data_IF_126010496921
#
_entry.id   IF_126010496921
#
_cell.length_a   1.000
_cell.length_b   1.000
_cell.length_c   1.000
_cell.angle_alpha   90.00
_cell.angle_beta   90.00
_cell.angle_gamma   90.00
#
_symmetry.space_group_name_H-M   'P 1'
#
loop_
_entity.id
_entity.type
_entity.pdbx_description
1 polymer ?
#
# COMPACT_ATOMS: atom_id res chain seq x y z
N UNK A 1 39.75 96.01 -26.49
CA UNK A 1 39.09 97.34 -27.60
C UNK A 1 38.82 98.49 -27.10
N UNK A 2 39.01 98.67 -25.44
CA UNK A 2 38.20 99.38 -25.24
C UNK A 2 39.74 100.48 -24.42
N UNK A 3 40.60 99.61 -23.87
CA UNK A 3 42.10 100.03 -24.17
C UNK A 3 42.56 101.32 -24.79
N UNK A 4 42.14 100.84 -26.07
CA UNK A 4 42.90 101.80 -27.24
C UNK A 4 42.50 103.26 -27.69
N UNK A 5 41.44 103.57 -27.31
CA UNK A 5 40.80 104.78 -27.02
C UNK A 5 41.07 106.13 -26.50
N UNK A 6 41.69 105.25 -25.36
CA UNK A 6 41.95 106.32 -23.83
C UNK A 6 43.35 106.92 -24.19
N UNK A 7 44.15 105.91 -24.68
CA UNK A 7 45.50 106.93 -24.65
C UNK A 7 45.62 107.76 -26.27
N UNK A 8 44.38 108.33 -27.35
CA UNK A 8 44.60 109.08 -28.22
C UNK A 8 43.85 110.49 -27.71
N UNK A 9 43.23 110.38 -26.39
CA UNK A 9 43.20 111.78 -25.97
C UNK A 9 44.05 112.94 -25.52
N UNK A 10 44.32 111.83 -24.37
CA UNK A 10 46.03 112.42 -23.78
C UNK A 10 46.82 113.01 -24.31
N UNK A 11 47.44 112.67 -25.25
CA UNK A 11 48.32 113.15 -25.61
C UNK A 11 48.35 114.48 -26.83
N UNK A 12 47.28 114.84 -27.05
CA UNK A 12 46.79 116.01 -27.65
C UNK A 12 46.64 117.42 -26.80
N UNK A 13 46.17 117.63 -25.17
CA UNK A 13 46.50 118.55 -24.34
C UNK A 13 47.20 118.52 -23.55
N UNK A 14 48.59 118.27 -23.72
CA UNK A 14 49.59 118.38 -23.52
C UNK A 14 50.79 119.34 -23.86
N UNK A 15 50.13 119.75 -25.26
CA UNK A 15 51.23 120.61 -25.94
C UNK A 15 51.04 121.89 -26.35
N UNK A 16 50.16 122.66 -25.96
CA UNK A 16 49.52 124.33 -25.68
C UNK A 16 49.29 125.06 -24.98
N UNK A 17 49.62 124.98 -23.76
CA UNK A 17 49.44 125.68 -22.86
C UNK A 17 50.39 125.81 -21.65
N UNK A 18 51.07 126.91 -21.80
CA UNK A 18 52.16 127.36 -20.79
C UNK A 18 53.24 128.06 -21.46
N UNK A 19 53.58 129.37 -21.53
CA UNK A 19 53.85 129.96 -20.48
C UNK A 19 54.33 131.98 -21.14
N UNK A 20 53.63 132.17 -20.48
CA UNK A 20 53.39 133.94 -19.97
C UNK A 20 53.72 134.70 -21.28
N UNK A 21 52.62 135.85 -21.56
CA UNK A 21 52.55 137.45 -20.02
C UNK A 21 53.79 137.94 -19.89
N UNK A 22 53.76 138.99 -21.53
CA UNK A 22 55.46 140.20 -21.15
C UNK A 22 55.00 141.66 -21.48
N UNK A 23 54.18 142.06 -21.34
CA UNK A 23 54.98 143.77 -21.66
C UNK A 23 54.47 144.35 -22.84
N UNK A 24 53.48 144.87 -22.28
CA UNK A 24 53.29 146.65 -22.95
C UNK A 24 54.39 147.39 -23.46
N UNK A 25 54.64 148.05 -24.63
CA UNK A 25 55.09 149.24 -24.73
C UNK A 25 54.59 149.74 -26.39
N UNK A 26 53.65 150.97 -25.82
CA UNK A 26 53.29 151.52 -27.32
C UNK A 26 53.90 153.12 -26.72
N UNK A 27 54.55 153.65 -27.85
CA UNK A 27 55.66 155.53 -27.63
C UNK A 27 55.61 155.48 -29.29
N UNK A 28 56.24 156.19 -29.78
CA UNK A 28 55.13 157.49 -30.01
C UNK A 28 55.29 158.33 -31.29
N UNK A 29 54.71 159.23 -32.17
CA UNK A 29 54.76 160.16 -32.98
C UNK A 29 55.34 161.24 -32.36
N UNK A 30 56.22 161.54 -32.53
CA UNK A 30 56.82 162.87 -32.50
C UNK A 30 57.19 163.70 -33.49
N UNK A 31 56.29 165.22 -33.23
CA UNK A 31 56.44 166.35 -34.26
C UNK A 31 57.42 167.02 -34.37
N UNK A 32 58.11 167.72 -35.13
CA UNK A 32 59.09 168.57 -35.12
C UNK A 32 58.69 169.58 -36.13
N UNK A 33 58.52 171.04 -35.81
CA UNK A 33 58.03 171.92 -36.91
C UNK A 33 59.33 172.88 -37.28
N UNK A 34 58.96 173.59 -38.38
CA UNK A 34 60.15 174.64 -39.42
C UNK A 34 60.18 175.81 -38.75
N UNK A 35 61.44 176.34 -39.03
CA UNK A 35 61.52 177.31 -39.04
C UNK A 35 60.77 178.50 -39.84
N UNK A 36 60.34 180.09 -39.49
CA UNK A 36 59.81 181.04 -40.26
C UNK A 36 60.59 181.89 -40.10
N UNK A 37 60.78 182.70 -40.80
CA UNK A 37 61.19 184.36 -41.11
C UNK A 37 61.39 185.02 -42.63
N UNK A 38 61.07 185.55 -43.31
CA UNK A 38 59.98 187.34 -42.66
C UNK A 38 59.89 187.80 -44.11
N UNK A 39 58.85 188.59 -44.95
CA UNK A 39 58.19 189.72 -43.90
C UNK A 39 56.67 189.86 -45.28
N UNK A 40 55.74 190.42 -44.22
CA UNK A 40 55.17 191.38 -44.45
C UNK A 40 53.82 191.97 -43.91
N UNK A 41 53.66 192.85 -43.05
CA UNK A 41 52.20 192.97 -42.13
C UNK A 41 51.41 192.98 -42.42
N UNK A 42 50.09 192.39 -41.77
CA UNK A 42 48.47 193.03 -41.77
C UNK A 42 48.06 191.22 -42.04
N UNK A 43 48.41 190.19 -42.55
CA UNK A 43 47.29 189.19 -42.64
C UNK A 43 47.24 187.96 -41.44
N UNK A 44 48.17 188.13 -40.69
CA UNK A 44 48.26 186.54 -39.63
C UNK A 44 47.45 186.27 -38.67
N UNK A 45 45.82 187.34 -38.23
CA UNK A 45 45.05 187.19 -37.26
C UNK A 45 44.22 186.46 -37.93
N UNK A 46 43.83 185.69 -39.16
CA UNK A 46 42.34 184.91 -39.47
C UNK A 46 42.77 183.45 -39.49
N UNK A 47 44.58 183.19 -39.69
CA UNK A 47 44.69 181.82 -39.84
C UNK A 47 45.04 181.32 -38.26
N UNK A 48 45.32 182.01 -37.52
CA UNK A 48 45.32 181.50 -36.21
C UNK A 48 44.18 180.89 -35.65
N UNK A 49 43.55 181.90 -36.29
CA UNK A 49 41.70 181.73 -35.32
C UNK A 49 41.38 180.18 -35.84
N UNK A 50 41.74 179.83 -37.54
CA UNK A 50 40.94 178.95 -37.97
C UNK A 50 41.75 177.46 -37.47
N UNK A 51 43.59 177.55 -36.75
CA UNK A 51 43.93 176.40 -36.58
C UNK A 51 43.68 175.98 -34.90
N UNK A 52 43.15 176.93 -34.07
CA UNK A 52 42.02 176.89 -32.98
C UNK A 52 40.99 176.15 -33.08
N UNK A 53 39.78 176.73 -34.41
CA UNK A 53 39.17 176.12 -34.00
C UNK A 53 39.21 174.50 -34.39
N UNK A 54 40.09 174.23 -35.61
CA UNK A 54 40.50 172.84 -35.88
C UNK A 54 41.07 171.71 -34.87
N UNK A 55 41.37 172.64 -33.99
CA UNK A 55 42.50 171.78 -32.94
C UNK A 55 41.00 171.76 -31.83
N UNK A 56 40.56 172.41 -31.57
CA UNK A 56 39.23 172.28 -30.37
C UNK A 56 37.89 170.91 -30.79
N UNK A 57 37.56 170.84 -32.69
CA UNK A 57 37.47 170.19 -32.89
C UNK A 57 38.23 168.73 -33.12
N UNK A 58 39.03 168.10 -33.10
CA UNK A 58 40.15 167.10 -33.24
C UNK A 58 39.92 166.82 -30.89
N UNK A 59 40.08 168.00 -30.60
CA UNK A 59 40.17 167.75 -29.21
C UNK A 59 39.03 166.68 -28.51
N UNK A 60 37.44 167.35 -29.04
CA UNK A 60 36.38 167.16 -29.11
C UNK A 60 36.17 165.70 -29.69
N UNK A 61 36.77 165.29 -30.79
CA UNK A 61 36.87 164.70 -31.45
C UNK A 61 37.65 162.82 -30.78
N UNK A 62 39.05 163.39 -29.96
CA UNK A 62 39.56 162.30 -29.27
C UNK A 62 38.72 162.23 -28.33
N UNK A 63 38.31 163.11 -27.76
CA UNK A 63 37.19 163.31 -26.73
C UNK A 63 35.99 161.60 -26.42
N UNK A 64 35.28 162.21 -27.89
CA UNK A 64 34.50 161.44 -28.57
C UNK A 64 34.79 160.03 -28.73
N UNK A 65 36.12 160.01 -29.61
CA UNK A 65 36.52 158.37 -29.54
C UNK A 65 36.99 157.83 -28.32
N UNK A 66 37.63 158.71 -27.31
CA UNK A 66 37.72 157.86 -26.26
C UNK A 66 36.63 157.25 -25.49
N UNK A 67 35.47 157.76 -25.49
CA UNK A 67 34.18 157.93 -24.82
C UNK A 67 33.68 156.47 -25.55
N UNK A 68 33.44 156.42 -26.80
CA UNK A 68 33.27 155.37 -27.58
C UNK A 68 34.09 154.12 -27.31
N UNK A 69 35.40 153.97 -26.92
CA UNK A 69 36.02 153.00 -26.78
C UNK A 69 35.75 152.43 -25.25
N UNK A 70 35.91 153.88 -24.46
CA UNK A 70 35.37 153.25 -22.91
C UNK A 70 34.46 152.36 -22.91
N UNK A 71 33.32 152.91 -23.89
CA UNK A 71 31.69 152.09 -23.48
C UNK A 71 32.10 150.74 -24.63
N UNK A 72 32.82 151.12 -25.63
CA UNK A 72 32.93 149.25 -25.91
C UNK A 72 33.51 148.41 -25.34
N UNK A 73 34.67 149.07 -24.00
CA UNK A 73 35.75 148.03 -23.29
C UNK A 73 34.82 147.41 -22.23
N UNK A 74 33.75 148.68 -21.78
CA UNK A 74 32.75 147.55 -21.03
C UNK A 74 31.96 147.29 -21.31
N UNK A 75 31.29 147.24 -22.60
CA UNK A 75 30.77 145.98 -23.23
C UNK A 75 30.99 144.93 -23.34
N UNK A 76 32.25 145.03 -24.14
CA UNK A 76 33.18 143.59 -24.00
C UNK A 76 33.67 142.87 -22.89
N UNK A 77 33.83 144.09 -21.58
CA UNK A 77 34.09 143.68 -20.42
C UNK A 77 33.13 142.54 -20.01
N UNK A 78 31.94 143.26 -19.62
CA UNK A 78 30.66 142.67 -19.34
C UNK A 78 30.16 141.53 -20.57
N UNK A 79 29.81 141.46 -21.55
CA UNK A 79 30.23 140.20 -22.64
C UNK A 79 31.09 138.91 -21.84
N UNK A 80 32.69 139.69 -21.73
CA UNK A 80 33.56 138.63 -20.98
C UNK A 80 33.58 137.88 -19.66
N UNK A 81 32.51 138.88 -18.85
CA UNK A 81 32.13 138.59 -17.27
C UNK A 81 31.08 137.41 -17.24
N UNK A 82 29.92 137.83 -18.49
CA UNK A 82 29.07 136.81 -18.59
C UNK A 82 29.20 135.78 -19.40
N UNK A 83 29.98 135.59 -20.42
CA UNK A 83 30.93 134.27 -20.67
C UNK A 83 30.97 133.71 -20.01
N UNK A 84 31.79 134.00 -19.15
CA UNK A 84 32.94 133.56 -17.76
C UNK A 84 31.92 132.56 -16.81
N UNK A 85 30.93 133.55 -16.20
CA UNK A 85 29.85 132.95 -15.46
C UNK A 85 28.94 131.91 -16.11
N UNK A 86 28.36 132.19 -17.56
CA UNK A 86 27.67 130.62 -18.06
C UNK A 86 28.87 129.66 -18.53
N UNK A 87 29.95 129.46 -18.58
CA UNK A 87 31.28 128.85 -18.12
C UNK A 87 31.03 128.35 -17.46
N UNK A 88 31.53 128.81 -15.62
CA UNK A 88 31.60 128.11 -14.95
C UNK A 88 29.91 127.22 -14.46
N UNK A 89 28.76 127.92 -14.86
CA UNK A 89 27.28 127.01 -15.09
C UNK A 89 27.62 125.83 -15.32
N UNK A 90 27.71 125.86 -16.48
CA UNK A 90 27.90 124.67 -17.57
C UNK A 90 28.94 123.65 -17.45
N UNK A 91 30.27 124.02 -16.84
CA UNK A 91 30.79 122.97 -15.75
C UNK A 91 30.40 122.30 -14.85
N UNK A 92 29.38 123.06 -13.75
CA UNK A 92 28.95 122.98 -12.64
C UNK A 92 27.80 121.57 -13.29
N UNK A 93 26.91 121.94 -14.27
CA UNK A 93 25.94 121.91 -14.75
C UNK A 93 26.08 120.22 -15.38
N UNK A 94 27.33 119.94 -16.04
CA UNK A 94 28.20 118.57 -16.63
C UNK A 94 28.80 118.11 -15.25
N UNK A 95 29.51 118.60 -14.36
CA UNK A 95 29.97 118.09 -13.19
C UNK A 95 28.43 117.37 -12.66
N UNK A 96 27.27 117.99 -11.78
CA UNK A 96 25.91 116.90 -11.41
C UNK A 96 25.29 116.13 -12.25
N UNK A 97 25.45 116.62 -13.64
CA UNK A 97 24.88 115.22 -14.86
C UNK A 97 25.91 114.10 -14.29
N UNK A 98 27.43 114.00 -14.98
CA UNK A 98 28.39 113.27 -14.77
C UNK A 98 27.98 112.49 -13.37
N UNK A 99 28.04 112.90 -12.11
CA UNK A 99 27.55 112.39 -11.24
C UNK A 99 26.30 112.07 -10.73
N UNK A 100 24.93 112.10 -11.27
CA UNK A 100 23.88 111.89 -11.48
C UNK A 100 24.21 110.24 -11.97
N UNK A 101 24.69 110.14 -13.51
CA UNK A 101 25.39 109.32 -13.85
C UNK A 101 26.23 108.30 -13.45
N UNK A 102 27.00 108.78 -12.81
CA UNK A 102 27.85 107.86 -11.78
C UNK A 102 27.13 107.09 -10.95
N UNK A 103 26.15 107.51 -9.80
CA UNK A 103 25.46 107.04 -8.83
C UNK A 103 24.08 105.90 -9.75
N UNK A 104 23.53 106.30 -10.86
CA UNK A 104 22.49 105.56 -11.23
C UNK A 104 23.24 104.37 -12.03
N UNK A 105 24.81 104.44 -12.42
CA UNK A 105 25.44 103.01 -12.58
C UNK A 105 25.98 102.39 -11.62
N UNK A 106 26.23 102.65 -10.51
CA UNK A 106 26.41 102.23 -9.50
C UNK A 106 25.30 101.22 -9.39
N UNK A 107 23.82 101.74 -8.81
CA UNK A 107 22.77 101.34 -8.64
C UNK A 107 22.17 100.27 -9.15
N UNK A 108 22.45 100.56 -10.79
CA UNK A 108 22.59 99.60 -11.57
C UNK A 108 23.61 98.07 -11.57
N UNK A 109 24.35 98.48 -11.03
CA UNK A 109 25.93 97.35 -10.99
C UNK A 109 25.33 96.68 -9.79
N UNK A 110 24.69 97.38 -8.39
CA UNK A 110 24.32 96.61 -7.02
C UNK A 110 23.09 95.94 -7.61
N UNK A 111 22.04 96.21 -8.39
CA UNK A 111 20.99 95.39 -8.79
C UNK A 111 21.14 93.95 -9.66
N UNK A 112 22.15 94.32 -10.53
CA UNK A 112 22.31 92.84 -11.30
C UNK A 112 23.53 92.23 -10.27
N UNK A 113 24.39 92.80 -10.04
CA UNK A 113 24.59 91.50 -8.80
C UNK A 113 23.88 90.68 -7.67
N UNK A 114 22.62 92.05 -6.80
CA UNK A 114 21.73 91.56 -6.23
C UNK A 114 20.78 90.23 -6.92
N UNK A 115 20.46 90.26 -8.67
CA UNK A 115 19.82 89.32 -9.03
C UNK A 115 20.67 88.09 -9.63
N UNK A 116 22.08 88.47 -9.82
CA UNK A 116 22.83 87.16 -9.93
C UNK A 116 22.92 86.22 -8.65
N UNK A 117 23.09 87.03 -7.66
CA UNK A 117 22.86 85.66 -6.28
C UNK A 117 21.80 85.49 -5.99
N UNK A 118 20.88 85.91 -6.34
CA UNK A 118 19.00 85.86 -6.17
C UNK A 118 18.98 84.42 -6.91
N UNK A 119 19.45 84.22 -8.09
CA UNK A 119 19.41 83.51 -9.55
C UNK A 119 19.92 82.24 -8.79
N UNK A 120 21.67 82.48 -8.32
CA UNK A 120 22.61 81.11 -8.05
C UNK A 120 21.93 80.47 -6.76
N UNK A 121 21.00 81.56 -5.86
CA UNK A 121 20.46 80.83 -5.02
C UNK A 121 19.32 79.92 -5.23
N UNK A 122 18.15 80.38 -6.05
CA UNK A 122 17.36 79.69 -7.11
C UNK A 122 17.58 78.28 -7.54
N UNK A 123 18.54 78.32 -8.38
CA UNK A 123 19.30 77.16 -8.59
C UNK A 123 19.98 76.14 -7.95
N UNK A 124 20.42 76.55 -6.44
CA UNK A 124 20.56 75.87 -5.51
C UNK A 124 19.90 74.86 -5.45
N UNK A 125 18.52 75.50 -4.91
CA UNK A 125 17.25 75.40 -4.34
C UNK A 125 16.46 74.52 -4.96
N UNK A 126 15.97 74.88 -6.48
CA UNK A 126 15.85 74.06 -7.32
C UNK A 126 16.10 72.51 -7.59
N UNK A 127 14.93 71.35 -7.54
CA UNK A 127 15.41 70.40 -8.21
C UNK A 127 16.05 69.94 -9.31
N UNK A 128 17.20 69.86 -9.38
CA UNK A 128 17.89 69.59 -10.27
C UNK A 128 17.80 68.11 -10.53
N UNK A 129 17.98 68.03 -12.27
CA UNK A 129 17.69 66.22 -12.79
C UNK A 129 18.68 65.17 -11.79
N UNK A 130 19.85 65.52 -11.32
CA UNK A 130 20.96 64.84 -10.91
C UNK A 130 20.56 64.37 -9.34
N UNK A 131 19.54 65.57 -8.69
CA UNK A 131 18.88 65.01 -6.98
C UNK A 131 17.48 64.32 -7.35
N UNK A 132 16.97 64.54 -8.76
CA UNK A 132 15.78 63.40 -9.39
C UNK A 132 15.96 62.27 -9.63
N UNK A 133 16.94 61.99 -10.46
CA UNK A 133 17.70 60.66 -10.42
C UNK A 133 17.86 59.95 -9.07
N UNK A 134 19.05 60.89 -8.33
CA UNK A 134 19.23 59.67 -7.00
C UNK A 134 17.85 59.78 -5.88
N UNK A 135 17.05 61.11 -5.92
CA UNK A 135 15.61 60.61 -5.41
C UNK A 135 14.73 58.96 -5.99
N UNK A 136 14.85 59.01 -7.19
CA UNK A 136 13.86 57.92 -7.80
C UNK A 136 14.65 56.21 -7.14
N UNK A 137 16.06 56.49 -7.68
CA UNK A 137 16.64 55.36 -7.21
C UNK A 137 17.15 54.99 -5.72
N UNK A 138 16.81 55.79 -4.45
CA UNK A 138 16.75 55.83 -3.32
C UNK A 138 14.82 55.34 -3.39
N UNK A 139 13.87 55.94 -3.73
CA UNK A 139 13.12 55.09 -3.96
C UNK A 139 12.22 53.60 -4.86
N UNK A 140 13.55 53.35 -5.62
CA UNK A 140 13.82 52.17 -6.53
C UNK A 140 14.02 51.04 -5.21
N UNK A 141 15.10 51.47 -4.66
CA UNK A 141 16.48 50.72 -3.55
C UNK A 141 15.36 50.19 -2.31
N UNK A 142 15.24 51.62 -1.80
CA UNK A 142 14.49 51.25 -0.76
C UNK A 142 12.98 50.65 -0.52
N UNK A 143 12.07 51.16 -1.76
CA UNK A 143 10.71 50.64 -1.39
C UNK A 143 10.36 49.98 -2.60
N UNK A 144 10.41 50.08 -4.08
CA UNK A 144 10.15 49.12 -5.06
C UNK A 144 10.73 48.11 -5.47
N UNK A 145 11.76 47.40 -5.42
CA UNK A 145 12.63 46.53 -5.11
C UNK A 145 11.84 45.55 -3.74
N UNK A 146 12.35 46.13 -3.16
CA UNK A 146 11.71 45.71 -1.75
C UNK A 146 10.02 44.70 -1.67
N UNK A 147 9.14 45.85 -1.64
CA UNK A 147 7.86 45.84 -2.46
C UNK A 147 7.54 44.30 -3.69
N UNK A 148 8.09 44.52 -4.71
CA UNK A 148 8.55 43.02 -5.39
C UNK A 148 8.92 42.24 -5.38
N UNK A 149 9.82 41.88 -4.58
CA UNK A 149 10.22 40.62 -3.70
C UNK A 149 9.69 39.88 -2.80
N UNK A 150 8.94 40.98 -1.98
CA UNK A 150 7.97 40.63 -1.17
C UNK A 150 6.54 40.07 -1.82
N UNK A 151 5.86 40.73 -3.11
CA UNK A 151 5.00 40.48 -3.90
C UNK A 151 5.18 38.91 -4.87
N UNK A 152 6.65 38.51 -5.22
CA UNK A 152 7.21 37.47 -5.71
C UNK A 152 7.13 36.03 -4.60
N UNK A 153 7.33 37.00 -3.58
CA UNK A 153 7.44 35.21 -2.34
C UNK A 153 6.16 35.30 -2.45
N UNK A 154 4.88 35.79 -1.61
CA UNK A 154 3.62 35.68 -1.33
C UNK A 154 2.95 34.86 -2.46
N UNK A 155 2.71 35.14 -4.01
CA UNK A 155 2.87 34.80 -5.20
C UNK A 155 3.19 32.83 -4.86
N UNK A 156 4.46 32.66 -4.75
CA UNK A 156 5.44 31.19 -4.81
C UNK A 156 4.47 30.73 -3.71
N UNK A 157 4.37 31.26 -2.71
CA UNK A 157 3.62 30.45 -1.52
C UNK A 157 2.08 29.97 -1.49
N UNK A 158 1.75 31.57 -2.32
CA UNK A 158 0.24 31.11 -3.02
C UNK A 158 0.18 29.69 -4.10
N UNK A 159 1.16 30.25 -4.76
CA UNK A 159 1.37 28.53 -5.51
C UNK A 159 1.56 27.28 -5.12
N UNK A 160 2.55 27.70 -4.44
CA UNK A 160 2.41 26.28 -3.37
C UNK A 160 1.58 25.90 -2.74
N UNK A 161 0.74 26.72 -1.83
CA UNK A 161 -0.84 25.68 -1.29
C UNK A 161 -1.50 25.74 -2.29
N UNK A 162 -1.71 25.91 -3.54
CA UNK A 162 -2.57 26.23 -4.44
C UNK A 162 -2.40 24.59 -5.10
N UNK A 163 -1.17 24.19 -5.51
CA UNK A 163 -0.40 22.71 -5.72
C UNK A 163 -0.24 21.68 -4.62
N UNK A 164 -0.35 22.06 -3.35
CA UNK A 164 -0.36 21.47 -2.64
C UNK A 164 -2.37 21.07 -1.83
N UNK A 165 -3.00 21.70 -2.45
CA UNK A 165 -3.97 21.75 -1.92
C UNK A 165 -5.06 20.86 -2.70
N UNK A 166 -4.57 20.86 -4.24
CA UNK A 166 -4.96 20.30 -5.75
C UNK A 166 -4.40 18.91 -5.55
N UNK A 167 -3.53 18.38 -5.03
CA UNK A 167 -2.69 17.61 -4.61
C UNK A 167 -3.46 16.67 -3.67
N UNK A 168 -3.61 16.93 -2.33
CA UNK A 168 -4.52 16.73 -1.81
C UNK A 168 -6.17 16.36 -1.71
N UNK A 169 -6.66 17.38 -2.54
CA UNK A 169 -7.99 17.10 -3.37
C UNK A 169 -8.15 15.93 -3.84
N UNK A 170 -6.84 15.39 -5.01
CA UNK A 170 -7.02 14.15 -5.77
C UNK A 170 -6.75 13.24 -5.07
N UNK A 171 -5.51 12.92 -3.75
CA UNK A 171 -5.46 11.86 -3.15
C UNK A 171 -7.24 11.67 -2.27
N UNK A 172 -7.40 12.43 -1.64
CA UNK A 172 -8.81 12.52 -0.66
C UNK A 172 -9.61 11.75 -1.64
N UNK A 173 -9.96 11.94 -2.82
CA UNK A 173 -10.94 11.77 -4.14
C UNK A 173 -10.89 10.61 -4.11
N UNK A 174 -9.25 10.15 -4.44
CA UNK A 174 -8.94 8.60 -4.47
C UNK A 174 -9.32 7.65 -3.62
N UNK A 175 -8.97 8.27 -2.13
CA UNK A 175 -8.79 6.93 -1.12
C UNK A 175 -10.40 7.01 -1.12
N UNK A 176 -11.19 7.89 -0.79
CA UNK A 176 -12.60 7.88 -0.62
C UNK A 176 -13.44 7.00 -1.63
N UNK A 177 -13.32 7.21 -3.24
CA UNK A 177 -13.61 5.88 -4.24
C UNK A 177 -13.03 4.29 -3.48
N UNK A 178 -11.76 4.48 -3.08
CA UNK A 178 -10.96 3.41 -2.54
C UNK A 178 -12.25 2.34 -1.36
N UNK A 179 -12.44 3.48 -0.58
CA UNK A 179 -13.30 2.85 1.00
C UNK A 179 -14.79 2.56 0.50
N UNK A 180 -15.28 3.42 -0.37
CA UNK A 180 -16.57 3.13 -0.54
C UNK A 180 -16.20 1.73 -1.61
N UNK A 181 -15.58 1.07 -2.16
CA UNK A 181 -15.36 0.44 -3.67
C UNK A 181 -15.26 -0.68 -2.24
N UNK A 182 -14.07 -0.88 -1.34
CA UNK A 182 -13.84 -1.94 -0.26
C UNK A 182 -14.95 -2.19 0.98
N UNK A 183 -16.05 -1.29 1.25
CA UNK A 183 -16.64 -1.26 1.75
C UNK A 183 -18.42 -2.13 0.93
N UNK A 184 -18.21 -1.72 -0.39
CA UNK A 184 -19.75 -2.42 -0.89
C UNK A 184 -18.87 -3.63 -1.27
N UNK A 185 -17.82 -4.08 -1.86
CA UNK A 185 -16.94 -5.51 -1.47
C UNK A 185 -17.77 -6.47 -0.35
N UNK A 186 -16.98 -5.99 0.70
CA UNK A 186 -17.33 -6.46 1.75
C UNK A 186 -18.87 -6.23 2.21
N UNK A 187 -19.75 -5.20 1.56
CA UNK A 187 -21.32 -5.80 2.09
C UNK A 187 -22.01 -7.12 1.08
N UNK A 188 -21.37 -6.90 -0.20
CA UNK A 188 -22.01 -8.01 -1.11
C UNK A 188 -21.12 -9.14 -0.67
N UNK A 189 -19.71 -9.71 0.00
CA UNK A 189 -19.41 -10.90 0.47
C UNK A 189 -19.97 -11.57 1.65
N UNK A 190 -20.58 -10.07 2.78
CA UNK A 190 -21.63 -10.63 3.63
C UNK A 190 -23.05 -10.98 3.40
N UNK A 191 -23.54 -10.28 2.54
CA UNK A 191 -24.69 -10.88 1.43
C UNK A 191 -24.64 -12.15 0.87
N UNK A 192 -23.98 -12.49 0.22
CA UNK A 192 -23.15 -13.75 -0.24
C UNK A 192 -23.44 -14.78 0.57
N UNK A 193 -22.45 -14.83 1.40
CA UNK A 193 -22.45 -15.74 2.88
C UNK A 193 -23.28 -15.73 3.07
N UNK A 194 -24.16 -15.27 3.64
CA UNK A 194 -25.82 -14.74 3.92
C UNK A 194 -26.96 -15.65 3.33
N UNK A 195 -26.89 -15.42 2.09
CA UNK A 195 -27.60 -16.16 1.08
C UNK A 195 -27.38 -17.84 0.95
N UNK A 196 -25.89 -18.17 1.60
CA UNK A 196 -25.61 -19.62 1.45
C UNK A 196 -26.36 -20.23 2.62
N UNK A 197 -25.85 -19.62 3.81
CA UNK A 197 -26.36 -20.34 5.16
C UNK A 197 -27.83 -20.13 4.84
N UNK A 198 -28.48 -19.35 4.67
CA UNK A 198 -29.88 -19.08 4.53
C UNK A 198 -30.32 -20.61 3.79
N UNK A 199 -29.54 -21.07 2.77
CA UNK A 199 -29.83 -21.95 1.95
C UNK A 199 -29.72 -23.33 2.29
N UNK A 200 -28.74 -23.47 3.00
CA UNK A 200 -28.50 -24.60 3.94
C UNK A 200 -29.75 -24.55 4.84
N UNK A 201 -29.38 -23.92 5.48
CA UNK A 201 -30.84 -23.77 6.75
C UNK A 201 -31.37 -24.58 6.10
N UNK A 202 -32.37 -23.47 4.89
CA UNK A 202 -33.24 -24.40 4.39
C UNK A 202 -33.67 -25.32 3.94
N UNK A 203 -32.55 -26.20 3.51
CA UNK A 203 -31.99 -27.74 3.25
C UNK A 203 -32.29 -28.36 4.08
N UNK A 204 -31.31 -27.72 5.68
CA UNK A 204 -31.44 -28.97 6.82
C UNK A 204 -32.71 -29.32 7.14
N UNK A 205 -33.64 -27.82 7.36
CA UNK A 205 -35.58 -27.65 7.73
C UNK A 205 -35.80 -28.93 7.26
N UNK A 206 -35.65 -28.83 5.66
CA UNK A 206 -36.12 -30.17 5.18
C UNK A 206 -36.03 -31.48 4.79
N UNK A 207 -34.51 -31.60 5.60
CA UNK A 207 -34.26 -33.24 5.37
C UNK A 207 -34.81 -33.26 6.82
N UNK A 208 -34.82 -32.40 7.76
CA UNK A 208 -35.04 -32.47 8.97
C UNK A 208 -36.94 -32.87 8.87
N UNK A 209 -37.18 -32.02 8.19
CA UNK A 209 -39.07 -32.54 7.99
C UNK A 209 -39.44 -33.57 7.56
N UNK A 210 -38.76 -34.24 6.22
CA UNK A 210 -38.11 -35.38 5.56
C UNK A 210 -38.29 -36.48 6.69
N UNK A 211 -36.95 -36.84 7.35
CA UNK A 211 -37.09 -37.27 8.54
C UNK A 211 -38.06 -37.66 9.36
N UNK A 212 -38.45 -36.46 9.80
CA UNK A 212 -39.52 -36.67 11.01
C UNK A 212 -40.60 -36.59 10.17
N UNK A 213 -41.37 -36.96 9.17
CA UNK A 213 -42.27 -37.48 8.02
C UNK A 213 -42.06 -39.08 8.18
N UNK A 214 -40.29 -39.68 7.99
CA UNK A 214 -40.22 -41.09 7.89
C UNK A 214 -40.56 -41.63 9.42
N UNK A 215 -39.89 -40.69 10.38
CA UNK A 215 -40.47 -41.82 11.78
C UNK A 215 -41.60 -41.51 12.34
N UNK A 216 -42.72 -40.69 11.42
CA UNK A 216 -43.64 -40.79 11.95
C UNK A 216 -45.00 -41.41 11.16
N UNK A 217 -44.32 -41.94 9.71
CA UNK A 217 -44.69 -42.82 9.15
C UNK A 217 -44.59 -44.50 9.35
N UNK A 218 -43.63 -44.35 10.52
CA UNK A 218 -43.28 -45.77 11.09
C UNK A 218 -44.49 -46.23 12.13
N UNK A 219 -45.24 -47.28 11.72
CA UNK A 219 -46.58 -47.95 12.62
C UNK A 219 -45.23 -48.06 14.19
N UNK A 220 -45.37 -47.38 14.92
CA UNK A 220 -44.94 -47.68 16.48
C UNK A 220 -44.84 -49.25 16.73
N UNK A 221 -46.27 -49.48 16.29
CA UNK A 221 -46.31 -51.05 16.35
C UNK A 221 -46.35 -52.24 15.50
N UNK A 222 -45.83 -51.84 14.16
CA UNK A 222 -45.80 -52.77 13.31
C UNK A 222 -44.66 -53.50 13.56
N UNK A 223 -43.49 -52.90 13.92
CA UNK A 223 -42.41 -53.69 14.74
C UNK A 223 -42.63 -54.80 16.03
N UNK A 224 -43.35 -53.76 16.64
CA UNK A 224 -44.11 -54.78 17.88
C UNK A 224 -45.18 -55.64 17.64
N UNK A 225 -45.74 -55.88 16.65
CA UNK A 225 -46.63 -56.86 16.12
C UNK A 225 -45.95 -58.13 15.21
N UNK A 226 -45.03 -57.07 14.39
CA UNK A 226 -43.86 -58.46 13.82
C UNK A 226 -43.13 -59.23 15.12
N UNK A 227 -42.59 -58.82 16.08
CA UNK A 227 -42.15 -59.53 17.28
C UNK A 227 -43.25 -60.32 17.83
N UNK A 228 -44.43 -59.54 18.21
CA UNK A 228 -45.48 -60.41 19.06
C UNK A 228 -45.72 -61.55 17.96
N UNK A 229 -46.13 -61.43 16.99
CA UNK A 229 -45.83 -62.91 15.90
C UNK A 229 -45.29 -63.81 16.05
N UNK A 230 -43.78 -63.40 15.56
CA UNK A 230 -42.72 -63.73 15.44
C UNK A 230 -42.49 -64.77 17.44
N UNK A 231 -42.63 -64.13 18.15
CA UNK A 231 -42.64 -64.56 20.00
C UNK A 231 -43.58 -65.78 19.32
N UNK A 232 -45.51 -65.78 19.30
CA UNK A 232 -46.15 -66.88 19.38
C UNK A 232 -45.63 -68.00 18.43
N UNK A 233 -45.19 -67.89 17.21
CA UNK A 233 -44.42 -68.73 16.08
C UNK A 233 -43.37 -69.36 17.30
N UNK A 234 -42.24 -68.43 17.37
CA UNK A 234 -41.44 -69.34 18.37
C UNK A 234 -42.16 -70.23 19.60
N UNK A 235 -43.05 -69.62 20.38
CA UNK A 235 -43.59 -70.54 21.42
C UNK A 235 -44.59 -71.84 20.50
N UNK A 236 -44.90 -71.60 19.57
CA UNK A 236 -45.79 -73.03 19.16
C UNK A 236 -44.45 -73.96 19.08
N UNK A 237 -43.67 -73.45 18.05
CA UNK A 237 -42.49 -74.42 17.52
C UNK A 237 -41.51 -75.00 18.52
N UNK A 238 -41.31 -74.27 20.17
CA UNK A 238 -41.40 -74.46 21.45
C UNK A 238 -41.77 -76.08 22.10
N UNK A 239 -43.13 -75.49 22.04
CA UNK A 239 -44.08 -76.77 22.28
C UNK A 239 -44.32 -78.06 21.46
N UNK A 240 -44.14 -77.94 20.33
CA UNK A 240 -44.10 -78.86 19.29
C UNK A 240 -42.58 -79.63 19.00
N UNK A 241 -41.46 -78.98 19.65
CA UNK A 241 -40.11 -79.59 19.68
C UNK A 241 -40.35 -80.37 21.46
N UNK A 242 -40.98 -79.78 22.44
CA UNK A 242 -41.34 -80.42 23.41
C UNK A 242 -42.07 -81.92 23.07
N UNK A 243 -43.15 -81.69 22.58
CA UNK A 243 -43.70 -83.12 22.19
C UNK A 243 -43.14 -83.91 21.50
N UNK A 244 -42.23 -83.91 20.17
CA UNK A 244 -41.13 -84.19 19.92
C UNK A 244 -40.46 -85.00 20.73
N UNK A 245 -39.74 -84.10 21.74
CA UNK A 245 -38.53 -84.61 22.40
C UNK A 245 -39.33 -85.12 23.74
N UNK A 246 -40.63 -85.76 23.72
CA UNK A 246 -41.16 -86.70 24.65
C UNK A 246 -41.81 -88.06 23.91
N UNK A 247 -42.11 -87.58 22.62
CA UNK A 247 -42.16 -89.04 21.84
C UNK A 247 -40.47 -89.83 21.59
N UNK A 248 -39.54 -88.97 21.18
CA UNK A 248 -38.46 -89.77 21.55
C UNK A 248 -38.21 -90.51 22.88
N UNK A 249 -38.64 -89.43 24.32
CA UNK A 249 -38.49 -90.64 25.19
C UNK A 249 -39.07 -91.76 25.41
N UNK A 250 -40.53 -91.63 24.88
CA UNK A 250 -41.20 -92.81 24.88
C UNK A 250 -41.14 -93.95 24.18
N UNK A 251 -40.74 -93.34 22.73
CA UNK A 251 -39.84 -94.47 21.88
C UNK A 251 -38.22 -94.79 21.96
N UNK A 252 -37.51 -94.43 22.68
CA UNK A 252 -36.29 -95.21 23.61
C UNK A 252 -36.52 -95.81 24.69
N UNK A 253 -38.26 -95.54 25.44
CA UNK A 253 -37.96 -96.31 26.79
C UNK A 253 -38.61 -97.82 26.26
N UNK A 254 -39.60 -98.05 25.01
CA UNK A 254 -40.37 -99.00 24.20
C UNK A 254 -38.76 -99.57 23.89
N UNK A 255 -37.87 -99.14 23.14
CA UNK A 255 -36.81 -99.77 22.56
C UNK A 255 -36.36 -100.36 23.13
N UNK A 256 -36.03 -99.90 24.72
CA UNK A 256 -35.27 -100.11 25.54
C UNK A 256 -35.77 -101.82 26.42
N UNK A 257 -37.40 -101.48 26.62
CA UNK A 257 -38.28 -102.89 26.93
C UNK A 257 -38.48 -103.91 25.85
N UNK A 258 -38.43 -103.50 24.74
CA UNK A 258 -38.18 -104.30 23.90
C UNK A 258 -36.41 -105.08 23.82
N UNK A 259 -35.86 -104.81 23.65
CA UNK A 259 -34.46 -105.13 23.85
C UNK A 259 -34.56 -106.33 25.06
N UNK A 260 -34.79 -105.47 26.39
CA UNK A 260 -34.82 -106.53 28.01
C UNK A 260 -35.76 -107.57 27.87
N UNK A 261 -36.64 -107.40 27.12
CA UNK A 261 -37.62 -108.62 26.25
C UNK A 261 -37.20 -109.65 25.28
N UNK A 262 -36.30 -109.11 24.70
CA UNK A 262 -35.42 -109.78 23.61
C UNK A 262 -34.43 -110.92 24.36
N UNK A 263 -33.24 -110.09 25.37
CA UNK A 263 -32.56 -110.50 26.20
C UNK A 263 -33.64 -111.48 26.97
N UNK A 264 -34.32 -111.55 27.41
CA UNK A 264 -35.22 -112.64 28.29
C UNK A 264 -35.79 -113.80 28.00
N UNK A 265 -36.24 -113.46 26.46
CA UNK A 265 -36.24 -114.92 25.92
C UNK A 265 -35.46 -115.42 24.91
N UNK A 266 -34.14 -114.89 25.22
CA UNK A 266 -32.57 -115.24 24.74
C UNK A 266 -32.26 -116.17 25.43
N UNK A 267 -32.24 -115.75 26.80
CA UNK A 267 -31.72 -116.16 28.29
C UNK A 267 -32.10 -117.49 28.34
N UNK A 268 -33.39 -117.47 28.08
CA UNK A 268 -34.65 -118.80 28.31
C UNK A 268 -34.46 -119.68 27.27
N UNK A 269 -33.67 -119.33 26.12
CA UNK A 269 -33.62 -120.27 24.94
C UNK A 269 -32.43 -120.98 25.01
N UNK A 270 -31.36 -120.21 25.56
CA UNK A 270 -30.48 -120.62 25.97
C UNK A 270 -30.22 -121.84 27.24
N UNK A 271 -30.74 -121.37 28.27
CA UNK A 271 -31.25 -122.24 29.29
C UNK A 271 -31.77 -123.92 28.73
N UNK A 272 -32.98 -123.66 27.95
CA UNK A 272 -33.57 -124.42 27.11
C UNK A 272 -32.61 -125.73 26.30
N UNK A 273 -31.88 -125.17 25.71
CA UNK A 273 -30.62 -125.33 24.65
C UNK A 273 -29.86 -126.76 25.66
N UNK A 274 -29.36 -125.10 26.64
CA UNK A 274 -28.53 -126.18 27.14
C UNK A 274 -29.08 -127.34 28.62
N UNK A 275 -30.19 -127.61 28.87
CA UNK A 275 -31.57 -128.86 29.02
C UNK A 275 -31.06 -129.71 28.04
N UNK A 276 -31.94 -128.88 26.98
CA UNK A 276 -31.75 -130.02 25.90
C UNK A 276 -30.27 -130.65 25.65
N UNK A 277 -29.44 -129.95 25.74
CA UNK A 277 -28.18 -131.08 25.62
C UNK A 277 -27.50 -131.76 26.86
N UNK A 278 -27.71 -131.08 27.87
CA UNK A 278 -27.58 -132.23 29.18
C UNK A 278 -28.55 -133.63 29.10
N UNK A 279 -29.52 -133.28 28.16
CA UNK A 279 -30.59 -134.67 28.58
C UNK A 279 -30.02 -135.46 27.21
N UNK A 280 -29.89 -134.80 25.94
CA UNK A 280 -29.21 -135.90 24.70
C UNK A 280 -27.82 -136.12 25.34
N UNK A 281 -26.82 -135.94 26.65
CA UNK A 281 -26.11 -136.71 26.91
C UNK A 281 -26.58 -137.47 27.62
N UNK A 282 -27.09 -137.25 28.61
CA UNK A 282 -27.64 -138.23 29.46
C UNK A 282 -28.13 -139.60 28.56
N UNK A 283 -29.15 -139.71 27.65
CA UNK A 283 -29.76 -140.55 26.88
C UNK A 283 -28.24 -141.26 25.94
N UNK A 284 -27.43 -140.51 25.67
CA UNK A 284 -26.02 -140.72 24.74
C UNK A 284 -25.10 -142.11 25.86
N UNK A 285 -25.38 -141.42 27.32
CA UNK A 285 -24.73 -142.23 28.12
C UNK A 285 -25.39 -143.22 28.60
N UNK A 286 -26.75 -143.22 28.27
CA UNK A 286 -27.46 -144.68 28.39
C UNK A 286 -27.57 -145.78 27.46
N UNK A 287 -27.39 -145.15 26.43
CA UNK A 287 -27.21 -145.60 25.03
C UNK A 287 -26.05 -146.56 25.06
N UNK A 288 -24.90 -145.73 25.51
CA UNK A 288 -23.65 -146.38 25.66
C UNK A 288 -23.68 -147.91 26.74
N UNK A 289 -24.28 -147.36 28.24
CA UNK A 289 -24.28 -148.30 29.02
C UNK A 289 -25.20 -149.65 28.74
N UNK A 290 -26.35 -149.56 27.41
CA UNK A 290 -27.47 -150.43 27.10
C UNK A 290 -25.95 -151.34 25.98
N UNK A 291 -25.41 -150.47 25.44
CA UNK A 291 -25.10 -151.45 24.22
C UNK A 291 -23.24 -151.94 25.05
N UNK A 292 -22.95 -151.60 25.72
CA UNK A 292 -22.09 -152.21 26.98
C UNK A 292 -22.42 -153.69 27.37
N UNK A 293 -23.90 -153.53 27.68
CA UNK A 293 -24.14 -154.50 28.33
C UNK A 293 -25.12 -155.86 27.65
N UNK A 294 -25.18 -155.12 26.22
CA UNK A 294 -25.95 -156.04 24.70
C UNK A 294 -24.39 -156.86 24.88
N UNK A 295 -23.08 -155.97 24.77
CA UNK A 295 -21.82 -156.75 24.31
C UNK A 295 -21.63 -157.73 25.15
N UNK A 296 -21.54 -157.47 27.00
CA UNK A 296 -21.38 -158.44 27.88
C UNK A 296 -21.99 -159.71 27.72
N UNK A 297 -24.05 -159.48 27.29
CA UNK A 297 -24.50 -160.88 26.82
C UNK A 297 -24.07 -161.35 26.02
N UNK A 298 -23.57 -160.69 24.54
CA UNK A 298 -23.21 -161.48 23.64
C UNK A 298 -21.90 -162.30 23.81
N UNK A 299 -20.80 -161.64 24.78
CA UNK A 299 -19.81 -162.77 24.95
C UNK A 299 -20.30 -163.94 25.85
N UNK A 300 -21.14 -164.02 27.27
CA UNK A 300 -22.19 -164.82 27.49
C UNK A 300 -22.49 -165.62 26.81
N UNK A 301 -22.92 -165.15 26.03
CA UNK A 301 -24.20 -166.31 24.65
C UNK A 301 -22.89 -167.23 24.31
N UNK A 302 -21.51 -166.43 23.35
CA UNK A 302 -20.58 -167.01 22.76
C UNK A 302 -19.80 -168.22 23.51
N UNK A 303 -19.58 -167.67 25.24
CA UNK A 303 -18.81 -168.61 25.99
C UNK A 303 -20.01 -170.10 26.34
N UNK A 304 -21.39 -169.53 26.16
CA UNK A 304 -22.19 -170.28 26.19
C UNK A 304 -22.27 -171.82 25.35
N UNK A 305 -21.99 -171.19 24.16
CA UNK A 305 -22.11 -171.41 22.76
C UNK A 305 -20.90 -172.19 22.35
N UNK A 306 -19.21 -171.99 23.43
CA UNK A 306 -18.34 -172.65 22.96
C UNK A 306 -18.51 -174.06 24.28
N UNK A 307 -18.92 -173.58 25.28
CA UNK A 307 -19.00 -174.64 26.56
C UNK A 307 -20.51 -175.49 25.84
N UNK A 308 -21.36 -175.38 24.92
CA UNK A 308 -22.55 -176.26 24.52
C UNK A 308 -21.91 -176.84 23.26
N UNK A 309 -21.22 -176.49 22.85
CA UNK A 309 -19.85 -176.89 21.93
C UNK A 309 -19.00 -178.31 22.28
N UNK A 310 -18.55 -177.85 23.40
CA UNK A 310 -17.59 -179.28 24.03
C UNK A 310 -18.51 -180.15 24.56
N UNK A 311 -19.41 -179.84 25.26
CA UNK A 311 -20.38 -180.28 25.80
C UNK A 311 -21.19 -182.14 24.45
N UNK A 312 -21.41 -181.05 23.59
CA UNK A 312 -22.08 -181.45 22.21
C UNK A 312 -20.66 -182.45 21.79
N UNK A 313 -19.22 -182.51 21.99
CA UNK A 313 -17.90 -182.95 21.24
C UNK A 313 -18.18 -184.17 22.75
N UNK A 314 -18.23 -184.08 23.90
CA UNK A 314 -17.80 -185.44 24.60
C UNK A 314 -19.57 -186.11 24.79
N UNK A 315 -20.19 -185.77 24.13
CA UNK A 315 -21.43 -186.55 24.09
C UNK A 315 -21.02 -187.40 23.30
N UNK A 316 -20.24 -186.80 22.40
CA UNK A 316 -20.28 -187.64 20.54
C UNK A 316 -19.29 -188.65 21.32
N UNK A 317 -17.90 -188.59 21.34
CA UNK A 317 -17.29 -189.32 22.60
C UNK A 317 -17.95 -190.60 22.84
N UNK A 318 -18.34 -189.98 23.59
CA UNK A 318 -19.39 -191.30 24.79
C UNK A 318 -20.23 -191.88 24.14
N UNK A 319 -21.04 -191.55 22.89
CA UNK A 319 -21.94 -192.21 22.19
C UNK A 319 -20.79 -193.18 21.28
N UNK A 320 -19.54 -192.90 20.60
CA UNK A 320 -18.66 -193.36 19.75
C UNK A 320 -18.06 -194.60 20.76
N UNK A 321 -17.87 -194.55 22.13
CA UNK A 321 -17.34 -195.54 23.15
C UNK A 321 -18.08 -196.53 22.91
N UNK A 322 -20.14 -196.14 23.54
CA UNK A 322 -20.88 -197.14 23.41
C UNK A 322 -21.37 -198.07 22.76
N UNK A 323 -20.75 -197.11 21.17
CA UNK A 323 -21.20 -198.21 19.93
C UNK A 323 -20.27 -198.97 19.69
N UNK A 324 -19.02 -198.60 20.58
CA UNK A 324 -17.99 -199.61 20.42
C UNK A 324 -17.90 -200.83 21.15
N UNK A 325 -18.21 -200.53 22.18
CA UNK A 325 -18.64 -202.16 23.40
C UNK A 325 -19.56 -202.69 23.11
N UNK A 326 -21.09 -202.30 22.56
CA UNK A 326 -21.71 -202.55 22.17
C UNK A 326 -21.32 -203.83 21.08
N UNK A 327 -20.24 -203.61 20.06
CA UNK A 327 -19.97 -204.03 18.30
C UNK A 327 -19.66 -205.83 19.20
N UNK A 328 -18.54 -205.11 20.31
CA UNK A 328 -17.42 -205.90 21.34
C UNK A 328 -18.61 -207.23 22.23
N UNK A 329 -19.63 -207.09 22.11
CA UNK A 329 -20.06 -207.90 22.68
C UNK A 329 -21.03 -208.71 22.14
N UNK A 330 -21.17 -208.32 21.07
CA UNK A 330 -22.35 -209.32 19.61
C UNK A 330 -21.49 -210.20 19.17
N UNK A 331 -19.90 -209.84 19.19
CA UNK A 331 -19.22 -210.96 18.72
C UNK A 331 -18.46 -212.19 19.96
N UNK A 332 -18.78 -211.86 21.15
CA UNK A 332 -18.60 -212.88 22.23
C UNK A 332 -19.70 -214.19 22.27
N UNK A 333 -20.83 -213.28 21.68
CA UNK A 333 -22.25 -214.12 22.48
C UNK A 333 -21.96 -214.71 20.99
N UNK A 334 -21.93 -214.58 19.89
CA UNK A 334 -21.97 -215.59 18.45
C UNK A 334 -20.89 -216.79 19.09
N UNK A 335 -19.45 -216.45 19.93
CA UNK A 335 -18.84 -217.49 20.16
C UNK A 335 -19.26 -218.79 20.93
N UNK A 336 -19.66 -218.34 21.62
CA UNK A 336 -20.36 -219.07 23.18
C UNK A 336 -21.52 -220.15 22.51
N UNK A 337 -22.46 -219.59 21.79
CA UNK A 337 -23.84 -220.43 21.63
C UNK A 337 -23.42 -221.61 20.46
N UNK A 338 -21.85 -221.59 19.91
CA UNK A 338 -21.19 -222.54 19.09
C UNK A 338 -21.04 -223.60 19.81
N UNK A 339 -20.32 -223.56 21.33
CA UNK A 339 -19.82 -224.22 21.75
C UNK A 339 -20.50 -225.16 22.56
N UNK A 340 -21.58 -224.78 23.03
CA UNK A 340 -22.79 -225.67 23.70
C UNK A 340 -23.47 -226.63 22.75
N UNK A 341 -23.69 -226.34 21.17
CA UNK A 341 -24.69 -227.22 21.15
C UNK A 341 -23.40 -228.81 20.66
N UNK A 342 -22.35 -228.42 20.32
CA UNK A 342 -21.46 -229.51 20.10
C UNK A 342 -21.56 -230.68 21.48
N UNK A 343 -21.76 -230.48 22.26
CA UNK A 343 -21.91 -231.25 23.76
C UNK A 343 -22.96 -232.09 23.90
N UNK A 344 -24.51 -231.95 23.30
CA UNK A 344 -25.75 -232.93 23.82
C UNK A 344 -25.27 -233.99 22.24
N UNK A 345 -24.31 -234.26 21.67
CA UNK A 345 -24.17 -235.18 20.79
C UNK A 345 -24.04 -236.68 21.09
N UNK A 346 -23.83 -237.14 22.33
CA UNK A 346 -23.85 -238.13 22.86
C UNK A 346 -24.50 -238.89 24.77
N UNK A 347 -25.33 -238.54 24.23
CA UNK A 347 -26.74 -239.34 24.92
C UNK A 347 -27.84 -239.46 24.57
#
# INVERSE_FOLDING_TARGET
MLVYVCYKVIFHFVLSIAIVNGHQKMDPLGSLLPPVAGNSDVANSEELQKLLIDEKRRCEHHKANYQTIKAEHMRLQEEYTKSQDELKQLLVEKQTVHDKFQLLLAEYREELLGKTQELEKLKMQVLTPQKLELIKAQIQQELESPMAERYRKLENEMEKYRTEYNKLRYEHTFLKSEFEHQREEHEHALEEEKIKHEAEIARLEKDKEELHNRLVSIDPTRDSKRVEILSREKAQLHQKLKGLEAEVAELRAERDNCGVQAENVQRVQVRQLAELQSLTRSLEAEKKSAEQHVGRIEEELKVCREQNFLLTSKLHKSEQEVNSLAAKDCCQTKKFLRKQLSVIKCF
#
